data_IF_748176546092
#
_entry.id   IF_748176546092
#
_cell.length_a   1.000
_cell.length_b   1.000
_cell.length_c   1.000
_cell.angle_alpha   90.00
_cell.angle_beta   90.00
_cell.angle_gamma   90.00
#
_symmetry.space_group_name_H-M   'P 1'
#
loop_
_entity.id
_entity.type
_entity.pdbx_description
1 polymer ?
#
# COMPACT_ATOMS: atom_id res chain seq x y z
N UNK A 1 10.11 -7.11 -3.74
CA UNK A 1 10.03 -6.12 -5.26
C UNK A 1 9.91 -4.86 -4.73
N UNK A 2 11.07 -4.37 -5.34
CA UNK A 2 11.63 -2.91 -5.12
C UNK A 2 10.40 -2.36 -6.51
N UNK A 3 9.92 -1.07 -6.21
CA UNK A 3 9.77 -0.11 -7.18
C UNK A 3 10.24 0.92 -6.90
N UNK A 4 10.73 1.31 -8.50
CA UNK A 4 11.69 3.02 -8.25
C UNK A 4 10.91 4.01 -9.14
N UNK A 5 11.09 5.61 -9.01
CA UNK A 5 10.62 6.26 -9.46
C UNK A 5 8.88 6.24 -9.68
N UNK A 6 8.16 5.67 -8.53
CA UNK A 6 6.50 5.66 -8.32
C UNK A 6 5.91 7.21 -8.51
N UNK A 7 5.75 8.05 -9.25
CA UNK A 7 4.69 8.99 -8.89
C UNK A 7 3.31 8.95 -8.42
N UNK A 8 2.73 10.15 -8.22
CA UNK A 8 1.20 9.91 -7.31
C UNK A 8 0.59 9.37 -8.42
N UNK A 9 0.45 9.39 -9.66
CA UNK A 9 -0.83 8.82 -10.69
C UNK A 9 -0.61 7.37 -10.94
N UNK A 10 0.61 6.93 -10.03
CA UNK A 10 1.14 5.18 -10.56
C UNK A 10 0.44 4.64 -9.20
N UNK A 11 0.41 4.94 -8.20
CA UNK A 11 -0.17 4.69 -6.96
C UNK A 11 -1.90 4.33 -7.61
N UNK A 12 -2.28 5.22 -8.17
CA UNK A 12 -3.59 4.06 -8.44
C UNK A 12 -3.31 2.90 -9.44
N UNK A 13 -2.42 2.85 -10.08
CA UNK A 13 -1.92 1.60 -10.94
C UNK A 13 -1.62 0.32 -10.41
N UNK A 14 -0.76 0.68 -8.91
CA UNK A 14 -0.31 -0.01 -8.14
C UNK A 14 -1.55 -0.54 -7.61
N UNK A 15 -2.21 -0.37 -6.87
CA UNK A 15 -3.42 -0.07 -6.07
C UNK A 15 -4.25 -1.77 -7.14
N UNK A 16 -4.52 -1.02 -8.23
CA UNK A 16 -5.51 -1.92 -9.11
C UNK A 16 -4.23 -3.27 -9.71
N UNK A 17 -3.38 -3.19 -9.69
CA UNK A 17 -2.98 -4.42 -10.22
C UNK A 17 -2.19 -5.55 -8.63
N UNK A 18 -2.55 -5.04 -7.18
CA UNK A 18 -2.48 -5.54 -5.92
C UNK A 18 -3.49 -6.34 -5.64
N UNK A 19 -4.71 -5.96 -6.59
CA UNK A 19 -6.25 -6.55 -6.01
C UNK A 19 -6.52 -7.37 -7.43
N UNK A 20 -6.20 -7.07 -8.85
CA UNK A 20 -5.81 -7.77 -9.88
C UNK A 20 -5.38 -9.54 -9.39
N UNK A 21 -3.94 -9.21 -8.79
CA UNK A 21 -3.30 -9.94 -8.67
C UNK A 21 -4.04 -10.78 -7.48
N UNK A 22 -4.46 -10.35 -6.15
CA UNK A 22 -5.94 -11.13 -5.54
C UNK A 22 -6.34 -12.05 -6.10
N UNK A 23 -7.19 -11.34 -6.84
CA UNK A 23 -8.15 -12.63 -7.53
C UNK A 23 -7.39 -13.28 -8.59
N UNK A 24 -6.51 -13.00 -9.37
CA UNK A 24 -5.67 -14.14 -10.44
C UNK A 24 -5.37 -15.59 -9.31
N UNK A 25 -4.84 -14.97 -8.39
CA UNK A 25 -4.36 -15.95 -7.35
C UNK A 25 -5.67 -17.09 -6.86
N UNK A 26 -6.43 -16.20 -6.28
CA UNK A 26 -7.94 -16.98 -5.96
C UNK A 26 -8.39 -17.53 -6.57
N UNK A 27 -8.18 -17.38 -7.48
CA UNK A 27 -8.80 -18.18 -8.92
C UNK A 27 -8.32 -19.67 -9.07
N UNK A 28 -6.92 -19.61 -8.65
CA UNK A 28 -5.99 -21.01 -9.10
C UNK A 28 -5.33 -21.66 -7.92
N UNK A 29 -6.24 -21.71 -7.05
CA UNK A 29 -5.93 -22.27 -5.75
C UNK A 29 -4.84 -22.65 -5.15
N UNK A 30 -5.20 -22.56 -3.76
CA UNK A 30 -3.45 -22.43 -2.33
C UNK A 30 -2.52 -22.27 -3.09
N UNK A 31 -1.47 -21.62 -2.00
CA UNK A 31 -2.06 -20.88 -0.87
C UNK A 31 -2.52 -19.95 -0.87
N UNK A 32 -4.16 -19.05 -0.44
CA UNK A 32 -4.58 -17.95 -0.03
C UNK A 32 -3.41 -17.13 -0.06
N UNK A 33 -3.81 -15.67 -1.05
CA UNK A 33 -3.18 -14.37 -1.18
C UNK A 33 -3.10 -13.99 -0.32
N UNK A 34 -2.02 -12.97 0.58
CA UNK A 34 -1.70 -11.97 1.76
C UNK A 34 -3.24 -11.23 1.69
N UNK A 35 -3.16 -10.78 2.93
CA UNK A 35 -4.73 -10.35 3.60
C UNK A 35 -3.89 -9.40 4.68
N UNK A 36 -3.28 -9.34 5.35
CA UNK A 36 -2.31 -8.55 6.28
C UNK A 36 -1.29 -7.54 5.41
N UNK A 37 -1.39 -6.05 5.74
CA UNK A 37 -0.43 -5.50 4.93
C UNK A 37 0.33 -4.29 5.81
N UNK A 38 1.90 -4.18 6.29
CA UNK A 38 1.90 -3.46 7.04
C UNK A 38 2.80 -2.21 6.43
N UNK A 39 2.10 -0.72 6.53
CA UNK A 39 2.65 0.26 5.55
C UNK A 39 3.72 0.92 6.32
N UNK A 40 4.92 1.13 6.16
CA UNK A 40 6.73 1.73 6.57
C UNK A 40 6.80 2.86 5.68
N UNK A 41 6.90 4.46 6.71
CA UNK A 41 7.44 5.75 5.90
C UNK A 41 7.27 6.86 6.58
N UNK A 42 7.84 7.58 6.14
CA UNK A 42 7.64 9.22 6.69
C UNK A 42 6.66 9.68 6.85
N UNK A 43 6.41 10.62 7.89
CA UNK A 43 4.98 11.41 7.47
C UNK A 43 5.22 11.75 5.90
N UNK A 44 3.77 12.29 5.47
CA UNK A 44 3.93 12.90 3.94
C UNK A 44 4.42 11.66 2.80
N UNK A 45 4.42 10.29 3.93
CA UNK A 45 5.05 9.45 2.26
C UNK A 45 4.11 8.91 1.28
N UNK A 46 3.61 9.09 1.45
CA UNK A 46 1.93 8.58 0.97
C UNK A 46 1.33 7.31 1.71
N UNK A 47 1.90 6.70 2.45
CA UNK A 47 0.67 5.19 2.90
C UNK A 47 -0.63 5.35 2.86
N UNK A 48 -1.00 6.39 3.65
CA UNK A 48 -3.00 6.90 3.70
C UNK A 48 -3.10 6.85 1.98
N UNK A 49 -2.18 7.23 0.82
CA UNK A 49 -2.30 7.64 -0.59
C UNK A 49 -2.99 5.96 -0.62
N UNK A 50 -1.33 5.44 -0.65
CA UNK A 50 -2.11 3.75 -1.17
C UNK A 50 -2.95 3.37 -0.64
N UNK A 51 -3.69 3.50 0.83
CA UNK A 51 -4.30 2.54 1.11
C UNK A 51 -6.17 3.42 0.85
N UNK A 52 -6.09 4.52 0.35
CA UNK A 52 -6.89 5.20 -0.22
C UNK A 52 -7.54 4.48 -1.95
N UNK A 53 -5.92 4.17 -2.63
CA UNK A 53 -6.75 3.51 -3.65
C UNK A 53 -6.39 2.17 -3.87
N UNK A 54 -6.26 1.39 -2.58
CA UNK A 54 -6.10 0.44 -2.85
C UNK A 54 -7.89 0.09 -2.41
N UNK A 55 -8.72 0.38 -1.33
CA UNK A 55 -10.08 0.57 -0.96
C UNK A 55 -10.35 1.03 -2.42
N UNK A 56 -10.42 2.22 -3.18
CA UNK A 56 -11.01 2.30 -4.58
C UNK A 56 -11.06 1.03 -5.45
N UNK A 57 -9.88 0.30 -5.39
CA UNK A 57 -10.06 -0.82 -6.67
C UNK A 57 -10.33 -1.98 -5.15
N UNK A 58 -10.72 -1.99 -4.61
CA UNK A 58 -11.62 -3.01 -3.82
C UNK A 58 -13.41 -2.39 -4.38
N UNK A 59 -13.66 -1.06 -4.92
CA UNK A 59 -14.90 -0.60 -4.90
C UNK A 59 -15.50 0.35 -3.70
N UNK A 60 -14.77 0.46 -2.88
CA UNK A 60 -14.99 1.70 -2.21
C UNK A 60 -15.13 2.79 -2.35
N UNK A 61 -15.95 4.25 -1.78
CA UNK A 61 -15.75 4.82 -2.30
C UNK A 61 -14.24 6.04 -1.81
N UNK A 62 -13.61 6.25 -2.85
CA UNK A 62 -12.36 6.87 -2.29
C UNK A 62 -12.52 8.26 -1.40
N UNK A 63 -13.86 8.78 -1.56
CA UNK A 63 -13.82 10.15 -0.74
C UNK A 63 -14.30 9.53 0.85
N UNK A 64 -14.57 8.61 1.07
CA UNK A 64 -15.31 8.04 2.93
C UNK A 64 -13.81 7.62 3.51
N UNK A 65 -12.62 7.34 2.34
CA UNK A 65 -11.50 6.65 3.11
C UNK A 65 -10.51 7.85 3.45
N UNK A 66 -10.39 7.70 4.27
CA UNK A 66 -9.28 9.02 5.22
C UNK A 66 -8.47 8.11 6.40
N UNK A 67 -6.83 8.67 6.87
CA UNK A 67 -6.63 8.07 7.81
C UNK A 67 -7.17 7.90 8.92
N UNK A 68 -6.98 7.18 9.21
CA UNK A 68 -7.47 6.69 10.92
C UNK A 68 -6.90 6.81 11.91
N UNK A 69 -6.66 8.00 11.63
CA UNK A 69 -5.31 8.33 13.04
C UNK A 69 -5.91 8.76 14.36
N UNK A 70 -6.81 8.92 14.15
CA UNK A 70 -8.01 9.86 15.73
C UNK A 70 -8.94 8.79 15.85
N UNK A 71 -9.39 7.85 15.00
CA UNK A 71 -10.52 6.56 14.99
C UNK A 71 -9.80 5.26 15.11
N UNK A 72 -8.56 5.33 14.84
CA UNK A 72 -7.19 3.96 15.02
C UNK A 72 -7.53 2.77 14.00
N UNK A 73 -9.03 2.50 13.74
CA UNK A 73 -9.87 1.45 13.03
C UNK A 73 -10.76 2.53 11.76
N UNK A 74 -11.34 1.65 10.53
CA UNK A 74 -12.04 2.13 9.93
C UNK A 74 -12.25 0.52 9.27
N UNK A 75 -13.80 0.46 8.98
CA UNK A 75 -13.69 -0.71 8.38
C UNK A 75 -14.84 -0.51 6.72
N UNK A 76 -14.24 -0.52 5.68
CA UNK A 76 -14.98 -0.09 4.47
C UNK A 76 -16.15 -2.02 4.06
N UNK A 77 -17.19 -1.66 3.67
CA UNK A 77 -17.73 -2.71 2.78
C UNK A 77 -17.52 -2.56 1.10
N UNK A 78 -16.46 -4.04 0.76
CA UNK A 78 -16.32 -3.61 -0.72
C UNK A 78 -17.29 -4.12 -1.66
N UNK A 79 -17.70 -3.01 -2.66
CA UNK A 79 -18.92 -3.12 -3.84
C UNK A 79 -18.84 -4.49 -4.76
N UNK A 80 -17.85 -4.97 -4.86
CA UNK A 80 -17.53 -5.79 -6.23
C UNK A 80 -17.75 -7.26 -5.84
N UNK A 81 -18.42 -7.68 -4.99
CA UNK A 81 -19.00 -8.73 -4.71
C UNK A 81 -19.60 -9.58 -5.44
N UNK A 82 -20.64 -8.97 -6.38
CA UNK A 82 -22.11 -9.64 -7.36
C UNK A 82 -20.79 -10.00 -8.35
N UNK A 83 -20.01 -9.74 -8.99
CA UNK A 83 -19.41 -10.40 -10.09
C UNK A 83 -18.16 -11.07 -9.58
N UNK A 84 -17.31 -10.94 -8.15
CA UNK A 84 -15.96 -11.55 -8.31
C UNK A 84 -16.33 -11.89 -6.61
N UNK A 85 -16.66 -13.05 -6.43
CA UNK A 85 -16.50 -13.62 -4.95
C UNK A 85 -15.31 -13.98 -4.17
N UNK A 86 -14.62 -13.38 -4.92
CA UNK A 86 -12.89 -13.47 -4.61
C UNK A 86 -11.93 -11.99 -4.43
N UNK A 87 -12.63 -11.41 -5.27
CA UNK A 87 -11.93 -9.61 -4.21
C UNK A 87 -12.32 -10.03 -2.42
N UNK A 88 -11.38 -8.98 -1.74
CA UNK A 88 -11.70 -8.90 -0.19
C UNK A 88 -12.99 -8.73 -0.25
N UNK A 89 -13.57 -9.26 1.10
CA UNK A 89 -15.11 -8.66 1.60
C UNK A 89 -14.94 -7.51 2.04
N UNK A 90 -14.62 -7.33 3.02
CA UNK A 90 -13.98 -6.09 3.80
C UNK A 90 -13.03 -5.47 3.50
N UNK A 91 -12.03 -3.57 3.88
CA UNK A 91 -11.30 -3.43 4.03
C UNK A 91 -10.91 -2.65 5.84
N UNK A 92 -10.42 -3.06 6.36
CA UNK A 92 -9.51 -2.60 7.92
C UNK A 92 -8.95 -1.84 7.51
N UNK A 93 -8.79 -0.17 7.71
CA UNK A 93 -7.57 0.54 7.63
C UNK A 93 -7.44 1.04 9.37
N UNK A 94 -6.09 0.82 9.43
CA UNK A 94 -5.66 1.00 10.25
C UNK A 94 -4.54 1.98 10.52
N UNK A 95 -4.14 2.58 11.97
CA UNK A 95 -2.64 3.99 11.95
C UNK A 95 -2.52 4.05 13.13
N UNK A 96 -1.69 3.14 13.42
CA UNK A 96 -0.99 2.95 14.72
C UNK A 96 0.06 4.22 15.12
N UNK A 97 -0.13 5.21 14.42
CA UNK A 97 0.82 6.36 14.58
C UNK A 97 0.55 6.73 16.07
N UNK A 98 -0.49 6.78 16.68
CA UNK A 98 -1.33 7.30 18.08
C UNK A 98 -1.29 6.19 19.17
N UNK A 99 -0.71 4.82 18.65
CA UNK A 99 -1.00 3.75 19.88
C UNK A 99 -0.28 3.63 20.39
N UNK A 100 -0.14 3.83 22.07
CA UNK A 100 0.61 3.83 23.33
C UNK A 100 1.42 2.36 23.82
N UNK A 101 0.54 0.99 23.28
CA UNK A 101 1.14 0.41 23.99
C UNK A 101 0.05 -0.71 22.99
N UNK A 102 0.66 -2.49 23.08
CA UNK A 102 0.19 -3.22 22.80
C UNK A 102 -0.82 -3.95 23.26
N UNK A 103 -1.69 -3.28 24.42
CA UNK A 103 -2.27 -3.41 24.93
C UNK A 103 -3.76 -3.08 24.42
N UNK A 104 -3.21 -1.62 24.21
CA UNK A 104 -4.57 -0.74 23.19
C UNK A 104 -4.68 -1.57 21.90
N UNK A 105 -3.98 -2.30 21.21
CA UNK A 105 -3.78 -2.96 19.86
C UNK A 105 -4.97 -4.02 20.06
N UNK A 106 -5.10 -4.54 21.19
CA UNK A 106 -5.39 -6.17 21.62
C UNK A 106 -7.48 -5.28 21.95
N UNK A 107 -7.12 -4.57 22.29
CA UNK A 107 -8.51 -3.56 23.26
C UNK A 107 -9.23 -3.75 21.67
N UNK A 108 -8.51 -2.74 20.60
CA UNK A 108 -8.81 -2.30 19.39
C UNK A 108 -9.46 -4.08 18.18
N UNK A 109 -9.18 -5.05 18.97
CA UNK A 109 -10.07 -6.47 18.40
C UNK A 109 -8.75 -7.17 17.24
N UNK A 110 -7.28 -6.41 16.97
CA UNK A 110 -6.87 -6.81 16.07
C UNK A 110 -6.79 -8.11 15.53
N UNK A 111 -6.93 -8.86 16.51
CA UNK A 111 -6.75 -10.93 16.44
C UNK A 111 -7.42 -11.04 15.86
N UNK A 112 -8.84 -10.75 15.73
CA UNK A 112 -10.76 -10.98 14.84
C UNK A 112 -9.82 -10.44 13.76
N UNK A 113 -9.60 -9.36 13.13
CA UNK A 113 -8.92 -8.98 11.67
C UNK A 113 -7.96 -9.83 11.41
N UNK A 114 -6.95 -10.71 11.92
CA UNK A 114 -6.32 -11.73 11.35
C UNK A 114 -6.85 -13.24 10.86
N UNK A 115 -8.08 -13.35 11.79
CA UNK A 115 -8.93 -14.57 11.29
C UNK A 115 -10.17 -13.82 10.71
N UNK A 116 -10.27 -13.15 10.23
CA UNK A 116 -11.76 -12.61 9.18
C UNK A 116 -11.22 -13.15 7.81
N UNK A 117 -12.03 -14.35 7.46
CA UNK A 117 -11.38 -14.51 6.29
C UNK A 117 -12.03 -13.98 4.64
N UNK A 118 -11.17 -13.66 4.13
CA UNK A 118 -11.37 -13.01 2.72
C UNK A 118 -11.15 -11.27 2.66
N UNK A 119 -10.92 -10.23 4.18
CA UNK A 119 -11.12 -9.16 4.51
C UNK A 119 -9.27 -9.07 4.21
N UNK A 120 -9.62 -7.39 4.48
CA UNK A 120 -7.66 -7.11 3.83
C UNK A 120 -7.93 -6.54 4.76
N UNK A 121 -6.49 -6.33 5.82
CA UNK A 121 -6.45 -5.43 6.84
C UNK A 121 -5.00 -4.43 6.37
N UNK A 122 -5.13 -2.87 6.36
CA UNK A 122 -4.29 -2.22 5.81
C UNK A 122 -3.98 -1.29 7.03
N UNK A 123 -2.41 -1.30 7.59
CA UNK A 123 -1.92 -1.01 8.80
C UNK A 123 -0.84 -0.06 8.59
N UNK A 124 -0.89 1.76 8.59
CA UNK A 124 -0.15 2.10 8.71
C UNK A 124 0.73 2.48 10.22
N UNK A 125 2.20 2.51 10.05
CA UNK A 125 2.94 2.64 10.78
C UNK A 125 2.78 1.24 11.80
N UNK A 126 2.78 0.39 10.81
CA UNK A 126 2.97 -1.21 11.17
C UNK A 126 4.21 -1.76 12.18
N UNK A 127 5.07 -0.85 12.05
CA UNK A 127 6.60 -1.24 12.61
C UNK A 127 6.54 -0.58 13.71
N UNK A 128 6.06 0.27 14.36
CA UNK A 128 5.83 0.30 16.17
C UNK A 128 5.52 -0.67 17.12
N UNK A 129 4.55 -1.68 15.82
CA UNK A 129 4.31 -2.83 17.24
C UNK A 129 4.59 -4.18 15.95
N UNK A 130 5.65 -4.62 15.53
CA UNK A 130 5.93 -5.60 14.66
C UNK A 130 5.31 -7.05 15.20
N UNK A 131 5.38 -7.12 16.52
CA UNK A 131 5.39 -8.27 17.20
C UNK A 131 4.12 -8.81 17.14
N UNK A 132 3.20 -7.79 17.29
CA UNK A 132 1.89 -7.90 17.33
C UNK A 132 0.80 -8.26 15.57
N UNK A 133 1.74 -7.96 14.40
CA UNK A 133 1.86 -8.77 13.53
C UNK A 133 1.72 -9.86 12.98
N UNK A 134 0.48 -10.58 11.92
CA UNK A 134 0.82 -11.97 11.90
C UNK A 134 2.04 -12.55 10.93
N UNK A 135 2.22 -13.50 10.99
CA UNK A 135 3.46 -13.96 10.79
C UNK A 135 3.44 -13.61 9.05
N UNK A 136 2.55 -14.09 8.30
CA UNK A 136 2.21 -13.55 6.93
C UNK A 136 1.87 -12.23 6.41
N UNK A 137 2.69 -11.48 7.04
CA UNK A 137 2.11 -9.79 6.87
C UNK A 137 2.79 -9.93 5.34
N UNK A 138 2.32 -8.68 4.62
CA UNK A 138 3.55 -8.24 3.24
C UNK A 138 3.26 -7.18 3.79
N UNK A 139 5.07 -6.44 4.00
CA UNK A 139 5.08 -5.37 4.53
C UNK A 139 5.89 -4.08 3.25
N UNK A 140 4.97 -3.15 3.10
CA UNK A 140 5.17 -2.18 2.05
C UNK A 140 5.99 -0.98 2.56
N UNK A 141 7.53 -0.76 2.51
CA UNK A 141 8.06 0.30 2.76
C UNK A 141 7.70 1.46 1.29
N UNK A 142 7.40 2.68 1.64
CA UNK A 142 7.39 3.83 1.34
C UNK A 142 8.13 5.15 1.32
N UNK A 143 9.47 5.34 0.45
CA UNK A 143 10.08 6.40 0.65
C UNK A 143 10.11 7.36 -0.04
N UNK A 144 10.37 8.36 0.15
CA UNK A 144 10.18 9.67 -0.97
C UNK A 144 11.32 10.01 -1.48
N UNK A 145 11.85 10.24 -2.68
CA UNK A 145 12.82 10.84 -3.30
C UNK A 145 13.17 11.84 -4.35
N UNK A 146 13.61 13.08 -3.45
CA UNK A 146 13.87 14.51 -4.59
C UNK A 146 14.60 13.89 -6.28
N UNK A 147 14.02 13.38 -6.82
CA UNK A 147 14.79 14.16 -8.36
C UNK A 147 15.51 15.46 -8.57
N UNK A 148 15.29 16.14 -7.61
CA UNK A 148 15.53 17.49 -7.89
C UNK A 148 17.12 17.60 -7.57
N UNK A 149 17.73 16.74 -6.73
CA UNK A 149 18.84 16.32 -6.05
C UNK A 149 20.21 15.63 -7.13
N UNK A 150 19.36 15.22 -8.40
CA UNK A 150 20.47 14.35 -9.12
C UNK A 150 20.58 15.44 -10.30
N UNK A 151 20.43 16.38 -10.51
CA UNK A 151 20.85 17.19 -11.67
C UNK A 151 22.13 17.53 -11.38
N UNK A 152 22.98 17.28 -12.29
CA UNK A 152 24.37 17.96 -12.06
C UNK A 152 25.05 19.26 -11.65
N UNK A 153 25.71 19.85 -11.23
CA UNK A 153 26.05 21.29 -11.09
C UNK A 153 26.29 22.19 -12.33
N UNK A 154 26.31 21.79 -13.49
CA UNK A 154 26.79 22.02 -14.49
C UNK A 154 25.90 22.66 -15.08
N UNK A 155 24.26 22.97 -14.81
CA UNK A 155 23.18 23.33 -15.60
C UNK A 155 22.18 24.33 -14.35
N UNK A 156 22.63 25.01 -13.46
CA UNK A 156 22.43 25.51 -12.42
C UNK A 156 23.17 27.33 -12.45
N UNK A 157 22.90 27.70 -13.81
CA UNK A 157 23.10 28.40 -14.54
C UNK A 157 21.77 29.18 -15.23
N UNK A 158 20.94 30.11 -14.56
CA UNK A 158 19.45 30.79 -15.07
C UNK A 158 18.57 30.42 -14.48
N UNK A 159 17.93 30.36 -13.03
CA UNK A 159 16.35 30.81 -13.09
C UNK A 159 16.24 31.57 -12.29
N UNK A 160 15.75 32.85 -12.67
CA UNK A 160 15.51 34.17 -12.08
C UNK A 160 14.07 33.67 -11.16
N UNK A 161 13.88 34.25 -10.06
CA UNK A 161 12.60 34.37 -9.74
C UNK A 161 11.62 35.44 -10.25
N UNK A 162 10.30 34.31 -10.24
CA UNK A 162 8.89 34.13 -10.10
C UNK A 162 7.90 32.96 -10.77
N UNK A 163 7.93 32.01 -9.82
CA UNK A 163 6.60 31.19 -9.66
C UNK A 163 6.00 30.96 -8.23
N UNK A 164 4.84 32.14 -7.76
CA UNK A 164 3.98 31.59 -6.94
C UNK A 164 2.69 30.59 -7.19
N UNK A 165 2.65 29.48 -6.94
CA UNK A 165 1.35 28.48 -7.08
C UNK A 165 1.34 27.38 -8.26
N UNK A 166 1.36 26.90 -7.45
CA UNK A 166 1.56 24.77 -7.97
C UNK A 166 3.04 24.38 -7.48
N UNK A 167 3.69 24.37 -6.56
CA UNK A 167 4.50 23.05 -6.55
C UNK A 167 3.31 21.69 -7.02
N UNK A 168 3.87 21.48 -8.01
CA UNK A 168 3.60 19.53 -8.15
C UNK A 168 4.54 19.20 -7.48
N UNK A 169 4.20 18.50 -6.14
CA UNK A 169 4.97 17.38 -5.73
C UNK A 169 5.34 16.67 -6.61
N UNK A 170 6.56 17.27 -7.66
CA UNK A 170 7.67 16.06 -8.40
C UNK A 170 8.27 15.19 -7.74
N UNK A 171 7.97 15.05 -6.30
CA UNK A 171 8.55 14.07 -5.48
C UNK A 171 8.60 12.38 -5.85
N UNK A 172 9.35 11.54 -6.26
CA UNK A 172 8.80 10.44 -6.68
C UNK A 172 8.97 9.27 -5.37
N UNK A 173 8.40 8.12 -5.26
CA UNK A 173 8.09 7.07 -4.24
C UNK A 173 9.15 5.84 -4.69
N UNK A 174 10.05 5.62 -3.54
CA UNK A 174 10.71 4.21 -4.01
C UNK A 174 10.05 3.28 -2.79
N UNK A 175 9.37 2.01 -3.47
CA UNK A 175 8.02 1.56 -3.02
C UNK A 175 8.90 -0.20 -2.52
N UNK A 176 9.13 -0.96 -1.45
CA UNK A 176 9.52 -2.15 -1.43
C UNK A 176 8.75 -2.93 -0.79
N UNK A 177 8.23 -3.49 -1.34
CA UNK A 177 7.19 -5.13 -0.55
C UNK A 177 8.23 -6.18 -0.60
N UNK A 178 8.13 -6.59 0.71
CA UNK A 178 8.97 -7.85 1.46
C UNK A 178 7.75 -8.33 1.92
N UNK A 179 7.89 -10.26 2.10
CA UNK A 179 7.04 -10.84 2.23
C UNK A 179 7.65 -12.15 3.43
N UNK A 180 7.13 -12.10 4.20
CA UNK A 180 8.03 -12.80 5.44
C UNK A 180 7.10 -14.62 5.04
N UNK A 181 6.55 -14.59 4.10
CA UNK A 181 6.13 -16.33 3.93
C UNK A 181 6.24 -16.37 2.18
N UNK A 182 6.41 -17.69 1.62
CA UNK A 182 6.97 -18.29 0.21
C UNK A 182 5.43 -18.46 -0.18
N UNK A 183 4.67 -18.06 0.35
CA UNK A 183 3.12 -18.77 0.04
C UNK A 183 2.82 -16.97 -0.98
N UNK A 184 3.33 -15.95 -0.15
CA UNK A 184 3.32 -14.94 -1.02
C UNK A 184 3.98 -14.33 -2.15
N UNK A 185 4.98 -15.29 -2.86
CA UNK A 185 5.90 -15.00 -4.06
C UNK A 185 4.70 -15.14 -5.13
N UNK A 186 4.26 -16.05 -4.95
CA UNK A 186 3.17 -16.38 -6.58
C UNK A 186 2.13 -14.80 -6.52
N UNK A 187 1.76 -14.55 -5.31
CA UNK A 187 1.07 -12.88 -5.38
C UNK A 187 2.04 -11.99 -5.75
N UNK A 188 2.85 -11.97 -5.67
CA UNK A 188 3.89 -10.88 -5.86
C UNK A 188 4.41 -10.60 -7.48
N UNK A 189 4.59 -12.22 -7.88
CA UNK A 189 4.80 -12.29 -8.94
C UNK A 189 3.92 -11.72 -10.22
N UNK A 190 2.50 -12.19 -10.11
CA UNK A 190 1.26 -11.87 -10.35
C UNK A 190 1.11 -10.09 -10.15
N UNK A 191 1.48 -9.60 -9.15
CA UNK A 191 1.48 -7.84 -9.01
C UNK A 191 2.66 -7.57 -9.98
N UNK A 192 3.52 -7.98 -10.30
CA UNK A 192 4.65 -8.17 -11.23
C UNK A 192 4.17 -8.15 -12.81
N UNK A 193 3.37 -9.02 -13.36
CA UNK A 193 2.94 -8.92 -14.11
C UNK A 193 2.29 -8.74 -14.63
N UNK A 194 0.94 -8.06 -13.72
CA UNK A 194 0.00 -6.83 -14.01
C UNK A 194 0.72 -4.79 -14.05
N UNK A 195 1.86 -5.43 -13.30
CA UNK A 195 2.33 -3.65 -13.42
C UNK A 195 2.86 -3.88 -14.84
N UNK A 196 3.55 -4.64 -15.34
CA UNK A 196 4.23 -4.83 -16.53
C UNK A 196 3.15 -4.83 -18.18
N UNK A 197 2.42 -5.29 -17.63
CA UNK A 197 1.10 -5.36 -18.56
C UNK A 197 0.42 -4.06 -19.15
N UNK A 198 0.41 -3.17 -18.06
CA UNK A 198 0.25 -1.94 -18.18
C UNK A 198 1.49 -1.15 -18.45
N UNK A 199 2.40 -1.27 -18.48
CA UNK A 199 4.05 -0.32 -18.85
C UNK A 199 4.09 0.45 -17.84
N UNK A 200 3.92 -0.03 -16.44
CA UNK A 200 4.73 0.56 -15.27
C UNK A 200 6.37 0.53 -14.99
N UNK A 201 6.72 1.62 -15.10
CA UNK A 201 7.90 2.09 -15.54
C UNK A 201 8.79 2.16 -14.00
N UNK A 202 9.24 0.90 -13.45
CA UNK A 202 10.10 0.73 -12.06
C UNK A 202 11.47 -0.04 -12.36
N UNK A 203 12.19 -0.10 -11.67
CA UNK A 203 12.71 -1.35 -11.80
C UNK A 203 12.16 -2.55 -10.58
N UNK A 204 12.34 -3.65 -10.97
CA UNK A 204 12.13 -4.57 -10.19
C UNK A 204 13.03 -5.40 -10.10
N UNK A 205 13.15 -5.33 -8.52
CA UNK A 205 14.29 -6.17 -7.82
C UNK A 205 13.40 -7.28 -6.71
N UNK A 206 13.82 -8.41 -7.22
CA UNK A 206 13.81 -9.30 -6.24
C UNK A 206 15.02 -9.17 -4.57
N UNK A 207 14.03 -9.36 -3.70
CA UNK A 207 14.58 -9.19 -2.47
C UNK A 207 14.78 -10.29 -1.45
#
# INVERSE_FOLDING_TARGET
MRLSGVGIEQIAQLADALIAAERCVTLTQQPAPPRCFGFIGTLGAGKTRLCQEIARACGVDPSEVTSPTFTLLKSYECADQANSPQAPQRLHHLDWYRITDEDELWELGIDELWEAPGDWTLIEWADRFKEAMPSNTVWVHIGVTDQSKNLAPSEATGITESNEGREHDASYREIEFRVTGREHLRWLDEVQSQLNRIGFTGTIEPV
#
